data_IF_758281454513
#
_entry.id   IF_758281454513
#
_cell.length_a   1.000
_cell.length_b   1.000
_cell.length_c   1.000
_cell.angle_alpha   90.00
_cell.angle_beta   90.00
_cell.angle_gamma   90.00
#
_symmetry.space_group_name_H-M   'P 1'
#
loop_
_entity.id
_entity.type
_entity.pdbx_description
1 polymer ?
#
# COMPACT_ATOMS: atom_id res chain seq x y z
N UNK A 1 -4.33 2.11 -24.52
CA UNK A 1 -3.70 2.06 -23.64
C UNK A 1 -2.48 3.24 -23.06
N UNK A 2 -3.21 3.89 -21.76
CA UNK A 2 -1.92 4.81 -21.60
C UNK A 2 -1.06 3.90 -20.92
N UNK A 3 0.02 4.17 -20.04
CA UNK A 3 0.91 4.29 -19.52
C UNK A 3 1.47 5.20 -18.71
N UNK A 4 1.47 5.04 -17.18
CA UNK A 4 1.73 5.79 -16.18
C UNK A 4 2.78 5.35 -15.51
N UNK A 5 3.73 6.22 -15.18
CA UNK A 5 4.86 6.31 -14.24
C UNK A 5 4.90 6.15 -12.52
N UNK A 6 3.76 6.81 -12.50
CA UNK A 6 3.71 6.67 -11.15
C UNK A 6 2.48 6.51 -10.33
N UNK A 7 1.81 5.93 -9.34
CA UNK A 7 1.19 5.12 -8.75
C UNK A 7 -0.15 5.76 -8.68
N UNK A 8 -0.27 7.09 -7.73
CA UNK A 8 -0.77 8.12 -7.84
C UNK A 8 -1.47 8.56 -9.21
N UNK A 9 -1.14 8.61 -10.30
CA UNK A 9 -1.78 9.01 -11.91
C UNK A 9 -2.04 7.90 -12.17
N UNK A 10 -2.03 6.32 -12.09
CA UNK A 10 -2.72 5.47 -12.80
C UNK A 10 -3.42 5.21 -11.56
N UNK A 11 -3.73 4.98 -10.28
CA UNK A 11 -4.71 4.97 -9.36
C UNK A 11 -5.89 6.20 -9.93
N UNK A 12 -5.44 7.41 -10.09
CA UNK A 12 -6.51 8.40 -11.03
C UNK A 12 -7.05 8.01 -11.77
N UNK A 13 -6.31 7.32 -13.15
CA UNK A 13 -7.24 7.15 -14.10
C UNK A 13 -7.97 5.57 -14.39
N UNK A 14 -7.26 4.98 -13.23
CA UNK A 14 -7.94 3.86 -13.52
C UNK A 14 -9.47 4.25 -12.44
N UNK A 15 -10.10 4.93 -11.11
CA UNK A 15 -10.85 5.34 -10.63
C UNK A 15 -11.45 6.07 -11.74
N UNK A 16 -11.34 6.88 -12.45
CA UNK A 16 -12.36 7.21 -13.30
C UNK A 16 -13.11 5.87 -14.54
N UNK A 17 -12.32 4.98 -14.61
CA UNK A 17 -12.86 3.96 -14.96
C UNK A 17 -13.84 3.18 -14.51
N UNK A 18 -13.33 2.87 -13.11
CA UNK A 18 -14.07 1.81 -12.01
C UNK A 18 -15.03 2.75 -11.40
N UNK A 19 -14.99 3.73 -11.44
CA UNK A 19 -16.42 4.61 -10.45
C UNK A 19 -16.41 5.67 -10.63
N UNK A 20 -17.46 5.15 -12.07
CA UNK A 20 -17.65 6.74 -12.70
C UNK A 20 -19.15 7.41 -12.48
N UNK A 21 -19.65 6.81 -11.59
CA UNK A 21 -20.56 7.53 -10.35
C UNK A 21 -20.30 8.43 -9.75
N UNK A 22 -18.64 8.30 -9.06
CA UNK A 22 -18.28 9.08 -7.96
C UNK A 22 -18.74 8.35 -6.46
N UNK A 23 -19.66 6.86 -6.07
CA UNK A 23 -20.30 6.62 -4.94
C UNK A 23 -19.50 5.96 -4.18
N UNK A 24 -17.58 5.43 -4.32
CA UNK A 24 -16.94 4.76 -3.11
C UNK A 24 -16.66 6.02 -2.09
N UNK A 25 -16.97 5.47 -0.79
CA UNK A 25 -16.77 6.01 0.04
C UNK A 25 -15.51 6.00 0.82
N UNK A 26 -14.81 6.95 1.42
CA UNK A 26 -13.70 6.94 2.54
C UNK A 26 -13.84 5.22 3.68
N UNK A 27 -15.30 5.00 3.60
CA UNK A 27 -15.39 4.05 5.05
C UNK A 27 -15.26 2.58 3.85
N UNK A 28 -15.55 2.79 2.56
CA UNK A 28 -15.24 1.35 1.61
C UNK A 28 -13.54 0.98 1.61
N UNK A 29 -13.69 2.11 0.82
CA UNK A 29 -11.51 2.25 1.18
C UNK A 29 -10.48 1.87 2.46
N UNK A 30 -11.61 2.42 3.66
CA UNK A 30 -10.90 2.33 4.91
C UNK A 30 -10.96 0.30 5.08
N UNK A 31 -12.42 -0.31 4.74
CA UNK A 31 -12.67 -2.02 5.02
C UNK A 31 -11.79 -2.37 3.91
N UNK A 32 -11.37 -1.85 2.55
CA UNK A 32 -10.76 -2.75 1.42
C UNK A 32 -9.41 -2.93 1.67
N UNK A 33 -8.71 -1.86 2.06
CA UNK A 33 -7.61 -1.59 2.98
C UNK A 33 -7.52 -2.81 3.35
N UNK A 34 -8.04 -3.03 4.73
CA UNK A 34 -7.92 -3.99 6.15
C UNK A 34 -7.98 -5.36 5.61
N UNK A 35 -8.86 -5.22 4.38
CA UNK A 35 -8.92 -6.75 3.86
C UNK A 35 -7.65 -7.13 3.24
N UNK A 36 -6.95 -6.24 2.20
CA UNK A 36 -5.49 -6.48 1.71
C UNK A 36 -4.60 -6.91 2.74
N UNK A 37 -4.72 -6.08 4.03
CA UNK A 37 -3.86 -6.62 4.49
C UNK A 37 -4.26 -7.91 5.97
N UNK A 38 -5.55 -8.21 5.90
CA UNK A 38 -5.58 -9.71 6.40
C UNK A 38 -5.20 -10.53 5.10
N UNK A 39 -5.03 -10.24 3.84
CA UNK A 39 -4.98 -10.97 2.76
C UNK A 39 -3.33 -11.76 2.86
N UNK A 40 -2.73 -9.98 3.34
CA UNK A 40 -0.76 -10.02 3.36
C UNK A 40 -1.19 -11.17 4.64
N UNK A 41 -1.38 -10.70 5.88
CA UNK A 41 -1.40 -11.66 7.21
C UNK A 41 -1.50 -12.82 7.23
N UNK A 42 -2.49 -13.33 6.08
CA UNK A 42 -2.81 -14.90 5.75
C UNK A 42 -1.53 -15.58 5.28
N UNK A 43 -0.84 -15.15 4.14
CA UNK A 43 0.03 -15.24 3.55
C UNK A 43 1.62 -15.12 4.64
N UNK A 44 1.64 -14.74 5.51
CA UNK A 44 2.92 -14.55 6.17
C UNK A 44 2.50 -15.87 7.34
N UNK A 45 1.16 -16.16 7.45
CA UNK A 45 0.96 -16.99 8.60
C UNK A 45 1.07 -18.13 8.01
N UNK A 46 0.64 -18.62 5.96
CA UNK A 46 1.18 -19.31 5.62
C UNK A 46 2.69 -20.20 5.50
N UNK A 47 3.43 -19.04 5.23
CA UNK A 47 5.46 -18.80 5.06
C UNK A 47 5.74 -19.61 6.79
N UNK A 48 5.28 -18.95 7.64
CA UNK A 48 5.70 -19.33 9.03
C UNK A 48 5.28 -20.54 9.41
N UNK A 49 4.11 -20.96 8.51
CA UNK A 49 3.54 -22.21 8.99
C UNK A 49 5.00 -23.26 8.57
N UNK A 50 4.94 -23.26 7.55
CA UNK A 50 6.17 -24.13 6.54
C UNK A 50 7.27 -24.10 7.58
N UNK A 51 7.86 -22.64 7.47
CA UNK A 51 9.38 -22.76 8.46
C UNK A 51 9.14 -23.08 9.85
N UNK A 52 8.21 -23.20 10.72
CA UNK A 52 7.86 -23.79 11.56
C UNK A 52 7.39 -25.59 11.30
N UNK A 53 7.22 -25.79 10.45
CA UNK A 53 7.09 -27.66 9.85
C UNK A 53 5.73 -27.93 10.79
N UNK A 54 4.77 -26.81 10.64
CA UNK A 54 3.25 -27.04 11.24
C UNK A 54 2.48 -27.50 10.10
N UNK A 55 0.99 -28.60 9.99
CA UNK A 55 0.57 -28.98 9.08
C UNK A 55 -0.20 -28.13 8.99
N UNK A 56 -0.61 -28.02 7.46
CA UNK A 56 -1.30 -26.72 6.76
C UNK A 56 -1.18 -26.04 5.11
N UNK A 57 -2.06 -25.40 4.56
CA UNK A 57 -1.34 -24.90 3.40
C UNK A 57 -0.33 -23.67 3.62
N UNK A 58 0.47 -23.87 2.15
CA UNK A 58 2.04 -23.21 1.96
C UNK A 58 1.16 -22.17 1.40
N UNK A 59 2.47 -20.95 1.08
CA UNK A 59 2.37 -20.10 0.69
C UNK A 59 3.91 -19.54 -0.33
N UNK A 60 4.18 -18.69 -0.94
CA UNK A 60 5.43 -18.12 -1.47
C UNK A 60 5.96 -16.94 -1.50
N UNK A 61 6.77 -16.59 -1.51
CA UNK A 61 6.90 -15.07 -1.34
C UNK A 61 6.58 -14.29 -2.74
N UNK A 62 6.00 -14.29 -3.74
CA UNK A 62 5.53 -14.06 -4.66
C UNK A 62 4.11 -13.88 -4.40
N UNK A 63 3.36 -14.86 -3.83
CA UNK A 63 2.06 -14.73 -3.17
C UNK A 63 1.49 -12.92 -1.98
N UNK A 64 3.20 -13.02 -1.43
CA UNK A 64 3.06 -12.17 -0.21
C UNK A 64 3.65 -10.58 -1.27
N UNK A 65 4.33 -10.80 -1.81
CA UNK A 65 4.66 -9.72 -2.70
C UNK A 65 3.04 -9.21 -3.58
N UNK A 66 2.67 -10.14 -4.37
CA UNK A 66 0.97 -9.26 -4.62
C UNK A 66 0.10 -8.74 -3.67
N UNK A 67 0.10 -9.44 -2.41
CA UNK A 67 -0.78 -8.45 -1.33
C UNK A 67 -0.40 -7.70 -0.78
N UNK A 68 1.17 -7.40 -0.33
CA UNK A 68 1.84 -6.22 -0.40
C UNK A 68 1.76 -5.18 -1.35
N UNK A 69 1.61 -6.05 -2.31
CA UNK A 69 1.38 -4.42 -3.54
C UNK A 69 -0.12 -3.92 -3.36
N UNK A 70 -1.50 -4.95 -3.35
CA UNK A 70 -2.91 -4.11 -2.97
C UNK A 70 -3.04 -3.35 -1.42
N UNK A 71 -2.01 -4.19 -0.72
CA UNK A 71 -1.85 -2.88 0.23
C UNK A 71 -1.60 -1.21 0.02
N UNK A 72 -0.49 -1.30 -0.66
CA UNK A 72 0.34 -0.37 -1.37
C UNK A 72 -0.71 0.52 -2.07
N UNK A 73 -1.25 -0.30 -2.96
CA UNK A 73 -2.15 0.39 -3.59
C UNK A 73 -3.61 0.76 -2.81
N UNK A 74 -3.92 0.37 -2.06
CA UNK A 74 -5.39 0.92 -1.14
C UNK A 74 -4.87 2.24 -0.29
N UNK A 75 -3.18 2.22 0.35
CA UNK A 75 -3.24 3.03 1.10
C UNK A 75 -2.99 4.27 0.54
N UNK A 76 -2.63 4.20 -1.12
CA UNK A 76 -2.33 5.47 -1.96
C UNK A 76 -4.22 5.81 -3.13
N UNK A 77 -5.44 4.95 -2.26
CA UNK A 77 -6.71 5.11 -3.27
C UNK A 77 -6.74 6.03 -1.95
N UNK A 78 -6.30 5.68 -0.40
CA UNK A 78 -7.00 6.44 0.52
C UNK A 78 -6.80 7.87 0.71
N UNK A 79 -4.97 7.57 0.32
CA UNK A 79 -4.35 8.94 0.26
C UNK A 79 -5.12 9.79 -1.08
N UNK A 80 -5.15 9.48 -1.93
CA UNK A 80 -6.37 10.31 -3.13
C UNK A 80 -7.50 10.69 -2.18
N UNK A 81 -8.35 9.79 -1.67
CA UNK A 81 -9.58 10.21 -1.84
C UNK A 81 -9.45 11.39 -0.87
N UNK A 82 -8.58 11.82 -0.06
CA UNK A 82 -7.98 12.92 1.46
C UNK A 82 -7.40 13.94 0.51
N UNK A 83 -6.95 14.28 -0.65
CA UNK A 83 -5.84 14.80 -1.26
C UNK A 83 -4.46 14.87 -0.33
N UNK A 84 -4.12 13.36 0.03
CA UNK A 84 -2.96 13.35 0.66
C UNK A 84 -1.64 13.07 -0.13
N UNK A 85 -0.84 14.31 -0.63
CA UNK A 85 0.27 13.96 -0.62
C UNK A 85 1.26 12.40 0.18
N UNK A 86 0.88 11.48 -0.83
CA UNK A 86 1.28 10.33 0.33
C UNK A 86 3.31 9.85 0.22
N UNK A 87 3.41 10.21 -0.90
CA UNK A 87 5.42 9.99 -1.02
C UNK A 87 6.07 11.11 -0.34
N UNK A 88 5.21 12.66 -0.25
CA UNK A 88 5.76 13.50 0.86
C UNK A 88 5.41 13.49 2.32
N UNK A 89 4.08 12.82 2.39
CA UNK A 89 4.04 12.34 3.69
C UNK A 89 5.13 10.86 4.18
N UNK A 90 5.33 10.09 3.40
CA UNK A 90 5.97 8.98 4.11
C UNK A 90 7.77 9.37 4.35
N UNK A 91 7.93 10.42 2.89
CA UNK A 91 9.63 10.87 3.29
C UNK A 91 9.33 11.74 4.77
N UNK A 92 8.66 12.54 4.93
CA UNK A 92 8.48 13.38 6.15
C UNK A 92 8.60 12.49 7.34
N UNK A 93 7.35 11.45 7.65
CA UNK A 93 7.72 10.39 8.58
C UNK A 93 8.66 9.28 8.93
N UNK A 94 9.24 9.42 7.61
CA UNK A 94 10.55 8.50 7.54
C UNK A 94 11.54 8.91 8.43
N UNK A 95 11.70 10.22 7.68
CA UNK A 95 13.10 10.76 8.18
C UNK A 95 12.79 11.60 9.52
N UNK A 96 11.68 11.77 10.08
CA UNK A 96 11.12 12.29 11.29
C UNK A 96 11.82 10.87 12.70
N UNK A 97 11.29 9.79 12.19
CA UNK A 97 11.76 8.58 12.96
C UNK A 97 13.13 8.65 13.04
N UNK A 98 14.27 8.35 11.81
CA UNK A 98 15.10 8.18 11.55
C UNK A 98 16.04 9.69 12.69
N UNK A 99 15.81 10.92 11.97
CA UNK A 99 15.92 11.80 13.48
C UNK A 99 16.25 11.63 15.25
N UNK A 100 14.86 11.10 15.74
CA UNK A 100 14.11 10.20 16.30
C UNK A 100 15.19 9.51 17.55
N UNK A 101 15.95 8.86 16.43
CA UNK A 101 16.25 7.59 17.05
C UNK A 101 18.12 8.07 16.83
N UNK A 102 18.61 8.95 15.73
CA UNK A 102 19.96 9.32 15.70
C UNK A 102 20.24 8.48 14.52
N UNK A 103 19.70 8.17 13.80
CA UNK A 103 20.00 7.85 12.53
C UNK A 103 20.18 8.83 11.04
N UNK A 104 21.43 8.43 10.47
CA UNK A 104 21.57 9.45 9.44
C UNK A 104 20.99 9.51 8.26
N UNK A 105 20.54 8.09 7.77
CA UNK A 105 19.32 7.62 6.76
C UNK A 105 18.62 8.75 6.45
N UNK A 106 18.01 8.83 5.12
CA UNK A 106 17.09 9.75 5.10
C UNK A 106 16.57 9.59 3.47
N UNK A 107 15.31 9.73 3.27
CA UNK A 107 14.35 9.19 2.19
C UNK A 107 14.02 10.69 1.53
N UNK A 108 14.56 10.81 0.14
CA UNK A 108 14.12 12.16 -0.02
C UNK A 108 12.75 12.15 -0.98
N UNK A 109 11.65 13.03 -0.71
CA UNK A 109 10.78 13.76 -1.18
C UNK A 109 10.48 13.81 -2.56
N UNK A 110 9.94 13.43 -3.98
CA UNK A 110 10.05 13.21 -5.13
C UNK A 110 8.63 14.03 -5.50
N UNK A 111 7.67 14.73 -4.38
CA UNK A 111 6.80 15.92 -4.08
C UNK A 111 7.11 17.14 -5.01
N UNK A 112 5.88 17.49 -5.85
CA UNK A 112 6.77 19.06 -5.93
C UNK A 112 6.18 19.57 -5.14
N UNK A 113 6.92 20.96 -4.86
CA UNK A 113 6.88 21.93 -3.54
C UNK A 113 5.52 22.51 -4.34
#
# INVERSE_FOLDING_TARGET
MTTHTNLRAANIARQNEWDQDNQITASYRGNELAGEVGEACNIIKKLERERLGIRGSRATAEELADELADVVICVDLIAMHYGIDLEAAIARKFNATSEKVGLETRLASTGKA
#
